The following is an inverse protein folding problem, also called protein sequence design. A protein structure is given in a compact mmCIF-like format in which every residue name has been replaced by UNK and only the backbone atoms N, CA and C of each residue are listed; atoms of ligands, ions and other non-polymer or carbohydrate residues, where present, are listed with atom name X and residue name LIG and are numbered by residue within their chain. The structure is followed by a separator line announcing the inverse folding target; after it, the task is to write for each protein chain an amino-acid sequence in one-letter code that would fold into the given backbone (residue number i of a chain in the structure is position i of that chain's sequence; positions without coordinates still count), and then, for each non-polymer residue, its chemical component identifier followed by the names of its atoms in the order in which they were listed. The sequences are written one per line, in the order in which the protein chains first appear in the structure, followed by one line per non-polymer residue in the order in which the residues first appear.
data_IF_052504715182
#
_entry.id   IF_052504715182
#
_cell.length_a   1.000
_cell.length_b   1.000
_cell.length_c   1.000
_cell.angle_alpha   90.00
_cell.angle_beta   90.00
_cell.angle_gamma   90.00
#
_symmetry.space_group_name_H-M   'P 1'
#
loop_
_entity.id
_entity.type
_entity.pdbx_description
1 polymer ?
#
# COMPACT_ATOMS: atom_id res chain seq x y z
N UNK A 1 46.55 -89.24 12.20
CA UNK A 1 45.66 -89.88 11.06
C UNK A 1 44.46 -90.45 12.06
N UNK A 2 43.32 -89.94 11.72
CA UNK A 2 42.09 -90.23 12.33
C UNK A 2 41.18 -91.33 11.01
N UNK A 3 41.16 -92.44 11.43
CA UNK A 3 39.68 -92.97 10.78
C UNK A 3 38.48 -92.76 10.21
N UNK A 4 38.60 -93.29 8.63
CA UNK A 4 37.53 -93.30 7.36
C UNK A 4 36.54 -93.85 8.01
N UNK A 5 35.49 -93.34 8.89
CA UNK A 5 34.30 -94.26 9.34
C UNK A 5 33.34 -94.27 8.23
N UNK A 6 32.89 -95.14 7.07
CA UNK A 6 32.09 -95.41 5.92
C UNK A 6 31.37 -96.44 6.50
N UNK A 7 29.94 -95.61 6.39
CA UNK A 7 28.34 -96.17 6.55
C UNK A 7 27.75 -96.99 5.12
N UNK A 8 27.40 -98.13 5.05
CA UNK A 8 26.98 -98.64 3.80
C UNK A 8 25.63 -97.87 3.81
N UNK A 9 25.18 -97.27 2.53
CA UNK A 9 23.55 -97.27 2.01
C UNK A 9 23.42 -97.64 0.59
N UNK A 10 22.31 -98.70 0.71
CA UNK A 10 21.99 -99.14 -1.01
C UNK A 10 21.83 -97.56 -2.16
N UNK A 11 22.49 -98.23 -2.68
CA UNK A 11 22.67 -97.31 -3.93
C UNK A 11 23.81 -95.91 -4.21
N UNK A 12 24.92 -96.41 -4.81
CA UNK A 12 25.68 -95.46 -5.31
C UNK A 12 26.69 -93.95 -4.71
N UNK A 13 27.80 -94.51 -5.17
CA UNK A 13 28.72 -93.94 -4.92
C UNK A 13 28.70 -92.36 -5.52
N UNK A 14 28.67 -91.09 -4.60
CA UNK A 14 28.46 -89.69 -5.64
C UNK A 14 29.99 -89.00 -4.21
N UNK A 15 30.95 -88.46 -5.14
CA UNK A 15 32.26 -87.92 -4.21
C UNK A 15 31.37 -86.41 -3.98
N UNK A 16 31.74 -85.80 -2.48
CA UNK A 16 32.11 -85.11 -1.70
C UNK A 16 32.36 -83.92 -2.52
N UNK A 17 32.20 -82.97 -2.74
CA UNK A 17 32.80 -81.81 -4.01
C UNK A 17 32.84 -80.60 -2.39
N UNK A 18 34.35 -80.19 -2.44
CA UNK A 18 34.81 -79.35 -1.41
C UNK A 18 33.83 -78.15 -2.09
N UNK A 19 33.18 -77.41 -1.78
CA UNK A 19 33.10 -75.97 -1.96
C UNK A 19 33.96 -75.17 -1.42
N UNK A 20 34.97 -74.42 -2.92
CA UNK A 20 35.52 -73.34 -2.83
C UNK A 20 35.20 -71.85 -1.99
N UNK A 21 35.78 -71.60 -1.08
CA UNK A 21 35.56 -70.04 -0.53
C UNK A 21 36.29 -68.77 -1.60
N UNK A 22 34.84 -68.65 -2.17
CA UNK A 22 35.06 -66.85 -2.25
C UNK A 22 33.78 -66.67 -2.71
N UNK A 23 32.62 -66.66 -2.08
CA UNK A 23 31.46 -65.78 -2.04
C UNK A 23 31.42 -64.09 -1.89
N UNK A 24 31.78 -63.40 -2.21
CA UNK A 24 31.90 -61.34 -2.22
C UNK A 24 30.51 -61.73 -2.25
N UNK A 25 29.84 -61.45 -1.14
CA UNK A 25 28.66 -60.78 -0.52
C UNK A 25 28.75 -59.56 -0.81
N UNK A 26 28.64 -59.19 -2.05
CA UNK A 26 28.21 -57.56 -2.94
C UNK A 26 26.74 -57.48 -1.46
N UNK A 27 27.49 -56.95 -0.39
CA UNK A 27 26.38 -55.87 0.60
C UNK A 27 26.09 -55.07 -0.53
N UNK A 28 25.27 -55.18 -1.34
CA UNK A 28 23.98 -53.85 -1.80
C UNK A 28 24.42 -52.87 -1.25
N UNK A 29 25.67 -51.27 -1.25
CA UNK A 29 25.37 -50.52 -0.63
C UNK A 29 23.28 -50.10 -0.50
N UNK A 30 23.50 -49.46 0.70
CA UNK A 30 22.01 -49.22 0.60
C UNK A 30 21.96 -47.81 0.40
N UNK A 31 21.71 -47.43 -0.98
CA UNK A 31 21.34 -46.13 -1.92
C UNK A 31 20.48 -45.20 -0.97
N UNK A 32 21.51 -44.28 -0.16
CA UNK A 32 20.83 -43.48 0.77
C UNK A 32 20.37 -42.43 -0.52
N UNK A 33 18.86 -42.50 -0.28
CA UNK A 33 17.40 -41.36 -0.83
C UNK A 33 17.95 -40.32 0.09
N UNK A 34 18.57 -39.46 -0.64
CA UNK A 34 18.71 -38.09 -0.67
C UNK A 34 17.21 -37.34 -0.85
N UNK A 35 16.52 -36.57 0.11
CA UNK A 35 15.13 -36.57 -0.43
C UNK A 35 15.27 -35.02 -0.57
N UNK A 36 15.12 -33.87 -1.41
CA UNK A 36 15.62 -32.81 -1.94
C UNK A 36 14.58 -31.82 -0.69
N UNK A 37 15.07 -30.81 -0.86
CA UNK A 37 14.17 -29.75 0.66
C UNK A 37 14.02 -28.91 -0.74
N UNK A 38 12.70 -28.46 -0.22
CA UNK A 38 12.48 -27.40 -1.41
C UNK A 38 12.14 -26.19 -0.27
N UNK A 39 12.50 -24.82 -1.62
CA UNK A 39 12.73 -23.79 -1.51
C UNK A 39 11.51 -22.61 -2.13
N UNK A 40 10.94 -21.71 -1.42
CA UNK A 40 9.95 -20.85 -1.88
C UNK A 40 10.61 -19.82 -1.72
N UNK A 41 10.48 -18.80 -2.44
CA UNK A 41 10.70 -17.94 -2.64
C UNK A 41 9.81 -16.45 -3.40
N UNK A 42 9.21 -15.45 -2.48
CA UNK A 42 8.22 -14.50 -2.68
C UNK A 42 8.56 -13.44 -3.00
N UNK A 43 7.58 -12.86 -3.89
CA UNK A 43 8.08 -11.13 -3.88
C UNK A 43 6.84 -10.36 -2.96
N UNK A 44 7.07 -9.53 -2.52
CA UNK A 44 6.11 -8.62 -1.61
C UNK A 44 6.00 -7.49 -2.18
N UNK A 45 4.81 -6.23 -1.89
CA UNK A 45 5.06 -4.87 -2.55
C UNK A 45 4.41 -4.21 -3.33
N UNK A 46 4.98 -2.84 -3.45
CA UNK A 46 4.02 -2.22 -4.49
C UNK A 46 5.27 -2.23 -6.19
N UNK A 47 6.50 -2.39 -5.70
CA UNK A 47 7.64 -2.41 -6.62
C UNK A 47 7.58 -3.84 -7.36
N UNK A 48 8.51 -3.76 -8.31
CA UNK A 48 8.83 -4.69 -8.99
C UNK A 48 10.72 -4.71 -9.45
N UNK A 49 10.80 -6.20 -9.74
CA UNK A 49 12.02 -6.72 -10.11
C UNK A 49 12.36 -8.42 -10.21
N UNK A 50 13.79 -8.55 -10.56
CA UNK A 50 13.93 -10.13 -10.31
C UNK A 50 14.51 -10.60 -9.24
N UNK A 51 14.08 -11.78 -8.60
CA UNK A 51 14.75 -12.80 -8.19
C UNK A 51 15.72 -14.04 -8.90
N UNK A 52 16.63 -13.66 -8.41
CA UNK A 52 17.40 -15.63 -8.81
C UNK A 52 18.18 -16.16 -7.65
N UNK A 53 19.08 -17.08 -8.36
CA UNK A 53 19.18 -18.31 -6.90
C UNK A 53 20.72 -18.50 -7.94
N UNK A 54 21.83 -18.80 -6.64
CA UNK A 54 22.71 -19.57 -6.98
C UNK A 54 23.21 -20.74 -6.16
N UNK A 55 23.16 -21.88 -6.30
CA UNK A 55 22.97 -23.00 -7.85
C UNK A 55 21.50 -22.49 -8.61
N UNK A 56 21.78 -22.02 -9.85
CA UNK A 56 20.23 -22.11 -10.80
C UNK A 56 18.94 -22.83 -10.57
N UNK A 57 17.74 -22.41 -10.36
CA UNK A 57 16.96 -23.21 -9.82
C UNK A 57 15.40 -22.67 -9.40
N UNK A 58 15.71 -21.12 -9.24
CA UNK A 58 15.07 -19.95 -8.70
C UNK A 58 15.11 -18.58 -9.74
N UNK A 59 13.96 -18.47 -10.69
CA UNK A 59 14.05 -17.41 -11.37
C UNK A 59 12.41 -16.58 -11.40
N UNK A 60 11.99 -16.17 -10.81
CA UNK A 60 10.54 -15.30 -10.31
C UNK A 60 10.35 -14.73 -11.80
N UNK A 61 10.58 -14.64 -12.47
CA UNK A 61 9.61 -14.88 -13.49
C UNK A 61 8.60 -15.71 -14.16
N UNK A 62 8.63 -16.82 -14.00
CA UNK A 62 7.95 -17.55 -14.48
C UNK A 62 8.05 -18.96 -13.18
N UNK A 63 9.24 -19.11 -12.34
CA UNK A 63 9.41 -20.55 -11.47
C UNK A 63 10.15 -19.39 -10.29
N UNK A 64 9.44 -19.94 -9.09
CA UNK A 64 9.68 -19.10 -7.70
C UNK A 64 9.68 -20.03 -6.72
N UNK A 65 9.81 -21.52 -6.86
CA UNK A 65 10.05 -22.52 -5.93
C UNK A 65 11.23 -23.44 -6.74
N UNK A 66 12.02 -23.86 -6.06
CA UNK A 66 13.16 -25.29 -6.29
C UNK A 66 13.29 -26.17 -5.12
N UNK A 67 13.99 -27.15 -5.66
CA UNK A 67 14.69 -28.21 -4.59
C UNK A 67 15.80 -28.41 -5.08
N UNK A 68 16.78 -28.37 -3.73
CA UNK A 68 17.89 -28.19 -3.48
C UNK A 68 18.35 -29.54 -3.16
N UNK A 69 19.77 -30.15 -3.12
CA UNK A 69 20.35 -30.62 -1.80
C UNK A 69 20.51 -30.60 -0.54
N UNK A 70 20.25 -31.34 0.56
CA UNK A 70 20.34 -31.04 1.78
C UNK A 70 21.83 -30.25 1.96
N UNK A 71 21.71 -29.46 2.83
CA UNK A 71 23.17 -28.47 3.38
C UNK A 71 23.66 -27.62 1.91
N UNK A 72 22.92 -27.35 0.45
CA UNK A 72 23.42 -26.99 -0.50
C UNK A 72 22.87 -24.95 0.28
N UNK A 73 24.42 -24.14 -0.04
CA UNK A 73 24.02 -22.76 0.50
C UNK A 73 23.97 -22.12 -1.08
N UNK A 74 22.43 -21.88 -0.62
CA UNK A 74 22.00 -20.84 -1.74
C UNK A 74 22.24 -19.46 -1.70
N UNK A 75 22.76 -18.67 -2.89
CA UNK A 75 22.62 -17.12 -2.99
C UNK A 75 21.42 -16.82 -3.40
N UNK A 76 20.61 -16.06 -2.77
CA UNK A 76 19.83 -15.05 -3.65
C UNK A 76 20.12 -13.80 -4.28
N UNK A 77 19.66 -13.36 -4.90
CA UNK A 77 19.73 -12.41 -5.72
C UNK A 77 18.34 -11.04 -6.37
N UNK A 78 18.63 -10.44 -5.72
CA UNK A 78 16.96 -9.35 -6.19
C UNK A 78 17.62 -8.20 -6.98
N UNK A 79 17.16 -7.92 -8.11
CA UNK A 79 17.47 -6.70 -9.03
C UNK A 79 16.32 -5.88 -9.11
N UNK A 80 15.95 -4.83 -8.65
CA UNK A 80 14.97 -3.75 -9.13
C UNK A 80 14.53 -3.47 -10.30
N UNK A 81 13.78 -3.79 -10.91
CA UNK A 81 13.26 -2.57 -11.95
C UNK A 81 13.53 -1.36 -12.06
N UNK A 82 13.57 -0.28 -13.00
CA UNK A 82 13.95 0.37 -12.91
C UNK A 82 12.63 1.33 -12.38
N UNK A 83 12.68 2.02 -11.31
CA UNK A 83 11.92 2.72 -10.72
C UNK A 83 11.34 1.98 -9.32
N UNK A 84 11.94 0.86 -9.20
CA UNK A 84 11.59 0.56 -7.85
C UNK A 84 12.72 0.19 -7.08
N UNK A 85 12.71 0.02 -5.81
CA UNK A 85 13.87 0.20 -4.76
C UNK A 85 13.80 -0.81 -4.71
N UNK A 86 14.47 -1.87 -3.52
CA UNK A 86 14.77 -3.48 -2.88
C UNK A 86 14.59 -2.84 -1.82
N UNK A 87 13.90 -3.18 -1.04
CA UNK A 87 13.13 -2.75 0.50
C UNK A 87 14.20 -4.47 2.12
N UNK A 88 13.93 -5.38 1.28
CA UNK A 88 14.94 -5.80 1.77
C UNK A 88 14.98 -7.69 1.84
N UNK A 89 15.09 -8.41 2.51
CA UNK A 89 14.52 -9.85 2.40
C UNK A 89 14.24 -10.52 4.19
N UNK A 90 13.08 -11.27 4.23
CA UNK A 90 12.42 -11.74 5.21
C UNK A 90 12.14 -13.07 4.95
N UNK A 91 12.18 -13.58 6.53
CA UNK A 91 11.90 -15.04 6.82
C UNK A 91 12.85 -15.56 6.66
N UNK A 92 13.24 -17.00 6.57
CA UNK A 92 14.63 -17.62 6.36
C UNK A 92 16.23 -16.53 6.35
N UNK A 93 15.78 -15.83 5.45
CA UNK A 93 17.02 -15.07 4.98
C UNK A 93 16.32 -13.45 5.79
N UNK A 94 17.25 -12.70 6.28
CA UNK A 94 17.28 -11.40 6.41
C UNK A 94 18.41 -10.64 5.85
N UNK A 95 17.78 -8.93 5.98
CA UNK A 95 18.88 -7.79 5.47
C UNK A 95 18.13 -7.22 4.22
N UNK A 96 18.92 -5.80 4.09
CA UNK A 96 18.61 -4.88 3.03
C UNK A 96 19.44 -4.81 1.92
N UNK A 97 20.65 -5.79 1.77
CA UNK A 97 21.43 -6.29 0.84
C UNK A 97 20.71 -6.68 -0.04
N UNK A 98 21.47 -6.74 -1.71
CA UNK A 98 20.38 -6.92 -2.57
C UNK A 98 21.00 -8.55 -2.81
N UNK A 99 21.58 -9.31 -2.14
CA UNK A 99 21.96 -10.82 -1.93
C UNK A 99 21.79 -11.23 -0.39
N UNK A 100 21.45 -12.56 -0.62
CA UNK A 100 21.15 -12.91 1.19
C UNK A 100 20.95 -14.75 0.51
N UNK A 101 21.99 -15.31 1.51
CA UNK A 101 22.57 -16.74 1.33
C UNK A 101 21.72 -17.50 2.20
N UNK A 102 21.24 -18.46 2.13
CA UNK A 102 20.27 -19.70 2.49
C UNK A 102 21.23 -20.46 2.40
N UNK A 103 21.23 -21.42 3.78
CA UNK A 103 21.44 -22.91 3.66
C UNK A 103 20.26 -23.84 3.72
N UNK A 104 20.47 -24.75 2.99
CA UNK A 104 19.25 -25.72 3.20
C UNK A 104 19.00 -26.96 3.88
N UNK A 105 19.10 -26.87 4.80
CA UNK A 105 19.39 -27.95 5.77
C UNK A 105 17.87 -28.62 5.91
N UNK A 106 16.66 -27.94 5.33
CA UNK A 106 15.69 -28.24 5.71
C UNK A 106 14.66 -27.02 4.79
N UNK A 107 13.35 -27.39 4.63
CA UNK A 107 12.43 -26.62 3.87
C UNK A 107 12.44 -25.58 4.63
N UNK A 108 12.69 -24.31 3.44
CA UNK A 108 12.74 -23.20 4.18
C UNK A 108 11.85 -22.24 2.97
N UNK A 109 11.37 -20.74 3.35
CA UNK A 109 10.85 -20.19 2.79
C UNK A 109 11.56 -18.44 2.89
N UNK A 110 11.51 -17.15 1.74
CA UNK A 110 11.84 -16.47 1.99
C UNK A 110 11.11 -15.20 1.23
N UNK A 111 10.83 -13.99 1.51
CA UNK A 111 10.33 -12.74 1.11
C UNK A 111 11.28 -12.00 0.84
N UNK A 112 11.23 -11.25 -0.40
CA UNK A 112 11.76 -10.47 -0.90
C UNK A 112 11.08 -8.98 -1.20
N UNK A 113 10.85 -7.40 -0.68
CA UNK A 113 10.08 -6.88 -0.57
C UNK A 113 10.81 -5.49 -1.60
N UNK A 114 10.01 -5.12 -2.78
CA UNK A 114 10.17 -3.88 -4.06
C UNK A 114 9.10 -2.97 -3.37
N UNK A 115 9.58 -1.73 -3.54
CA UNK A 115 8.71 -0.67 -3.56
C UNK A 115 9.01 0.30 -4.68
N UNK A 116 7.81 0.62 -4.92
CA UNK A 116 7.47 1.66 -6.57
C UNK A 116 7.43 2.71 -5.67
N UNK A 117 8.35 3.87 -6.51
CA UNK A 117 8.27 5.28 -5.78
C UNK A 117 6.84 5.77 -5.75
N UNK A 118 6.81 6.51 -4.30
CA UNK A 118 4.85 7.60 -4.60
C UNK A 118 4.63 8.41 -4.95
N UNK A 119 4.44 8.13 -6.47
CA UNK A 119 4.39 9.13 -7.34
C UNK A 119 2.42 9.97 -7.17
N UNK A 120 2.90 11.61 -7.16
CA UNK A 120 1.41 11.88 -7.13
C UNK A 120 1.50 12.40 -8.49
N UNK A 121 0.29 12.69 -9.22
CA UNK A 121 0.23 12.75 -10.38
C UNK A 121 -1.08 14.07 -11.00
N UNK A 122 -0.91 15.15 -11.29
CA UNK A 122 -1.26 16.20 -11.78
C UNK A 122 -2.55 16.28 -13.05
N UNK A 123 -3.38 16.47 -13.20
CA UNK A 123 -4.34 16.84 -14.44
C UNK A 123 -4.69 18.47 -14.95
N UNK A 124 -4.50 18.97 -15.81
CA UNK A 124 -5.00 20.23 -15.74
C UNK A 124 -6.31 20.65 -17.07
N UNK A 125 -6.86 21.32 -16.76
CA UNK A 125 -7.70 21.83 -18.06
C UNK A 125 -6.49 23.02 -19.03
N UNK A 126 -7.32 23.70 -20.28
CA UNK A 126 -6.90 24.31 -21.31
C UNK A 126 -6.52 25.78 -20.80
N UNK A 127 -7.39 26.13 -19.35
CA UNK A 127 -7.24 27.32 -18.81
C UNK A 127 -5.75 27.20 -17.94
N UNK A 128 -5.35 25.80 -17.53
CA UNK A 128 -4.07 25.80 -16.27
C UNK A 128 -4.62 25.49 -15.56
N UNK A 129 -5.99 25.12 -15.15
CA UNK A 129 -6.50 24.89 -13.55
C UNK A 129 -6.44 23.37 -13.30
N UNK A 130 -5.98 23.26 -12.02
CA UNK A 130 -5.61 21.66 -11.62
C UNK A 130 -7.08 21.12 -11.71
N UNK A 131 -7.83 19.85 -12.32
CA UNK A 131 -8.81 19.00 -12.58
C UNK A 131 -8.66 18.23 -11.72
N UNK A 132 -7.88 17.60 -11.71
CA UNK A 132 -7.33 16.31 -10.96
C UNK A 132 -6.02 16.10 -10.14
N UNK A 133 -6.02 15.28 -8.78
CA UNK A 133 -4.84 14.63 -8.06
C UNK A 133 -5.04 13.34 -8.18
N UNK A 134 -4.10 12.65 -8.51
CA UNK A 134 -4.23 11.08 -7.82
C UNK A 134 -2.69 10.87 -6.52
N UNK A 135 -3.42 10.60 -6.01
CA UNK A 135 -2.22 10.56 -4.52
C UNK A 135 -1.49 8.89 -5.11
N UNK A 136 0.03 8.51 -4.20
CA UNK A 136 0.50 7.40 -4.88
C UNK A 136 -0.10 6.10 -4.38
N UNK A 137 -1.46 6.42 -3.82
CA UNK A 137 -2.29 4.88 -3.40
C UNK A 137 -3.39 5.08 -4.30
N UNK A 138 -3.69 5.83 -5.42
CA UNK A 138 -4.12 5.67 -6.69
C UNK A 138 -5.71 6.41 -6.11
N UNK A 139 -5.59 7.16 -5.03
CA UNK A 139 -6.95 7.80 -4.61
C UNK A 139 -6.96 9.28 -6.01
N UNK A 140 -8.53 9.24 -6.14
CA UNK A 140 -8.93 10.94 -7.34
C UNK A 140 -9.00 11.56 -6.38
N UNK A 141 -9.29 13.02 -6.07
CA UNK A 141 -9.75 14.26 -5.89
C UNK A 141 -9.67 14.99 -7.26
N UNK A 142 -11.36 15.25 -7.45
CA UNK A 142 -11.46 16.25 -9.01
C UNK A 142 -11.81 17.11 -8.32
N UNK A 143 -11.51 18.52 -9.29
CA UNK A 143 -12.39 20.05 -8.83
C UNK A 143 -12.61 20.53 -10.89
N UNK A 144 -14.07 20.69 -10.58
CA UNK A 144 -14.78 21.85 -11.57
C UNK A 144 -14.55 22.93 -11.73
N UNK A 145 -14.17 23.68 -12.88
CA UNK A 145 -14.31 24.77 -13.23
C UNK A 145 -15.38 25.86 -13.88
N UNK A 146 -16.14 27.24 -13.26
CA UNK A 146 -16.85 27.81 -14.42
C UNK A 146 -15.79 28.45 -15.08
N UNK A 147 -16.52 29.14 -16.35
CA UNK A 147 -16.08 29.90 -17.45
C UNK A 147 -14.85 31.07 -16.87
N UNK A 148 -15.11 30.85 -15.54
CA UNK A 148 -14.46 32.45 -14.99
C UNK A 148 -13.01 31.36 -14.29
N UNK A 149 -13.09 29.95 -14.24
CA UNK A 149 -11.76 30.00 -13.77
C UNK A 149 -12.37 29.35 -12.26
N UNK A 150 -13.38 29.49 -12.11
CA UNK A 150 -13.50 29.53 -10.59
C UNK A 150 -13.93 28.35 -10.13
N UNK A 151 -13.88 27.71 -8.71
CA UNK A 151 -13.88 26.01 -8.47
C UNK A 151 -15.51 26.25 -8.45
N UNK A 152 -16.45 25.42 -9.30
CA UNK A 152 -17.53 25.66 -8.75
C UNK A 152 -17.95 24.06 -8.29
N UNK A 153 -17.02 22.85 -8.61
CA UNK A 153 -17.46 21.69 -7.47
C UNK A 153 -16.16 20.88 -6.83
N UNK A 154 -16.30 19.88 -5.93
CA UNK A 154 -15.09 19.19 -5.75
C UNK A 154 -15.68 18.10 -5.15
N UNK A 155 -15.06 16.59 -5.69
CA UNK A 155 -14.66 15.59 -5.28
C UNK A 155 -13.75 15.04 -4.51
N UNK A 156 -13.87 14.53 -3.35
CA UNK A 156 -13.07 14.09 -2.28
C UNK A 156 -12.30 12.63 -2.52
N UNK A 157 -11.39 12.39 -1.98
CA UNK A 157 -10.44 11.38 -2.79
C UNK A 157 -10.97 10.43 -2.00
N UNK A 158 -11.17 9.14 -3.45
CA UNK A 158 -11.97 8.01 -2.90
C UNK A 158 -11.20 7.17 -3.55
N UNK A 159 -10.90 5.53 -3.28
CA UNK A 159 -10.36 4.61 -4.06
C UNK A 159 -10.86 3.79 -5.25
N UNK A 160 -11.49 4.98 -6.09
CA UNK A 160 -12.77 4.01 -6.79
C UNK A 160 -12.59 5.09 -8.37
N UNK A 161 -12.54 4.72 -9.15
CA UNK A 161 -13.19 4.86 -10.21
C UNK A 161 -13.63 6.37 -11.08
N UNK A 162 -12.97 7.08 -11.82
CA UNK A 162 -13.56 8.62 -12.54
C UNK A 162 -15.21 8.67 -12.90
N UNK A 163 -15.71 9.49 -11.72
CA UNK A 163 -17.11 9.49 -11.96
C UNK A 163 -17.97 8.91 -10.12
N UNK A 164 -17.08 8.57 -9.08
CA UNK A 164 -17.66 8.17 -8.11
C UNK A 164 -17.92 9.45 -7.00
N UNK A 165 -19.48 9.71 -7.07
CA UNK A 165 -19.93 10.87 -6.22
C UNK A 165 -19.82 10.75 -4.36
N UNK A 166 -18.32 10.22 -4.20
CA UNK A 166 -18.18 9.66 -2.63
C UNK A 166 -17.46 10.96 -2.27
N UNK A 167 -18.28 11.82 -1.59
CA UNK A 167 -18.10 13.21 -1.28
C UNK A 167 -18.09 14.74 -2.32
N UNK A 168 -19.26 15.10 -2.70
CA UNK A 168 -19.16 16.32 -3.71
C UNK A 168 -19.29 17.23 -2.97
N UNK A 169 -18.55 18.52 -3.29
CA UNK A 169 -18.93 19.99 -2.59
C UNK A 169 -18.95 20.50 -3.10
N UNK A 170 -20.58 21.02 -3.63
CA UNK A 170 -20.38 22.67 -4.72
C UNK A 170 -20.60 23.95 -3.97
N UNK A 171 -19.68 24.91 -5.11
CA UNK A 171 -19.72 26.16 -4.69
C UNK A 171 -20.71 26.78 -5.63
N UNK A 172 -21.27 27.98 -5.18
CA UNK A 172 -21.83 28.94 -5.91
C UNK A 172 -22.00 29.97 -6.08
N UNK A 173 -20.38 30.88 -6.97
CA UNK A 173 -20.61 32.42 -6.62
C UNK A 173 -21.44 33.89 -7.41
N UNK A 174 -21.26 34.58 -7.06
CA UNK A 174 -22.06 35.40 -7.53
C UNK A 174 -21.01 36.40 -8.95
N UNK A 175 -22.01 37.05 -9.46
CA UNK A 175 -21.03 38.33 -10.47
C UNK A 175 -19.55 38.86 -10.09
N UNK A 176 -19.64 39.36 -9.23
CA UNK A 176 -18.00 39.52 -8.04
C UNK A 176 -17.64 38.39 -7.87
N UNK A 177 -17.75 37.27 -8.00
CA UNK A 177 -16.62 36.29 -7.81
C UNK A 177 -16.68 35.89 -6.49
N UNK A 178 -17.92 36.49 -5.61
CA UNK A 178 -18.24 36.22 -3.80
C UNK A 178 -19.14 34.96 -4.24
N UNK A 179 -18.56 33.71 -3.02
CA UNK A 179 -19.30 32.89 -2.72
C UNK A 179 -20.81 33.21 -2.16
N UNK A 180 -21.55 32.41 -2.69
CA UNK A 180 -23.24 32.50 -2.60
C UNK A 180 -23.38 31.18 -1.95
N UNK A 181 -23.09 30.57 -2.15
CA UNK A 181 -23.18 29.56 -1.29
C UNK A 181 -22.64 28.40 -1.31
N UNK A 182 -22.17 27.00 -0.50
CA UNK A 182 -21.42 25.69 -0.32
C UNK A 182 -22.66 25.03 0.14
N UNK A 183 -22.79 23.89 -0.85
CA UNK A 183 -23.60 22.51 -0.57
C UNK A 183 -22.59 21.42 -0.16
N UNK A 184 -22.92 20.56 1.16
CA UNK A 184 -21.99 19.86 1.17
C UNK A 184 -22.26 18.49 1.09
N UNK A 185 -21.79 17.30 1.04
CA UNK A 185 -21.74 15.63 0.39
C UNK A 185 -23.32 15.27 0.81
N UNK A 186 -23.79 15.94 2.04
CA UNK A 186 -25.25 15.44 2.91
C UNK A 186 -25.95 16.67 1.85
N UNK A 187 -25.83 17.09 0.70
CA UNK A 187 -26.48 17.76 -0.30
C UNK A 187 -27.36 19.47 0.93
N UNK A 188 -27.11 19.25 1.81
CA UNK A 188 -27.47 20.75 2.61
C UNK A 188 -26.38 21.53 2.46
N UNK A 189 -27.49 22.47 2.27
CA UNK A 189 -26.72 24.36 1.27
C UNK A 189 -26.21 25.20 2.66
N UNK A 190 -25.30 25.80 2.94
CA UNK A 190 -25.01 27.41 3.40
C UNK A 190 -25.01 28.30 2.39
N UNK A 191 -25.91 29.36 2.73
CA UNK A 191 -25.51 30.41 1.92
C UNK A 191 -25.04 31.11 2.75
N UNK A 192 -24.53 32.55 1.69
CA UNK A 192 -24.10 33.83 2.01
C UNK A 192 -24.42 34.77 2.04
N UNK A 193 -24.64 36.03 1.93
CA UNK A 193 -25.26 37.06 1.73
C UNK A 193 -23.85 38.24 1.97
N UNK A 194 -23.44 38.95 1.05
CA UNK A 194 -22.52 39.68 1.43
C UNK A 194 -22.42 41.07 0.86
N UNK A 195 -22.33 42.30 1.39
CA UNK A 195 -22.24 43.20 1.50
C UNK A 195 -21.15 43.88 -0.04
N UNK A 196 -21.47 45.48 -0.65
CA UNK A 196 -20.99 45.68 -1.88
C UNK A 196 -19.45 45.81 -1.51
N UNK A 197 -18.41 45.78 -0.30
CA UNK A 197 -17.65 45.57 -0.10
C UNK A 197 -16.90 44.44 0.25
N UNK A 198 -17.61 43.35 0.28
CA UNK A 198 -17.60 42.03 0.16
C UNK A 198 -17.47 41.15 1.46
N UNK A 199 -17.82 41.96 2.47
CA UNK A 199 -17.82 41.40 4.31
C UNK A 199 -19.52 40.65 4.04
N UNK A 200 -19.15 39.65 4.81
CA UNK A 200 -20.29 38.97 5.26
C UNK A 200 -21.53 39.58 5.87
N UNK A 201 -22.86 39.80 4.83
CA UNK A 201 -24.16 40.48 6.34
C UNK A 201 -24.81 39.45 6.93
N UNK A 202 -25.13 38.25 6.24
CA UNK A 202 -25.94 36.98 6.74
C UNK A 202 -24.98 35.61 6.34
N UNK A 203 -25.00 34.42 7.12
CA UNK A 203 -24.93 33.15 6.63
C UNK A 203 -26.26 32.35 7.03
N UNK A 204 -26.63 31.51 6.33
CA UNK A 204 -27.92 30.84 6.76
C UNK A 204 -26.93 29.45 6.20
N UNK A 205 -27.33 28.34 7.78
CA UNK A 205 -26.81 26.88 7.93
C UNK A 205 -28.52 26.11 8.00
N UNK A 206 -28.25 25.28 7.66
CA UNK A 206 -29.58 23.94 8.28
C UNK A 206 -29.39 23.55 9.77
N UNK A 207 -27.98 23.25 9.96
CA UNK A 207 -27.11 22.80 10.36
C UNK A 207 -27.13 23.98 11.97
N UNK A 208 -26.76 24.96 11.72
CA UNK A 208 -26.27 25.64 12.83
C UNK A 208 -27.95 26.89 12.93
N UNK A 209 -28.45 27.04 12.11
CA UNK A 209 -29.41 28.35 11.64
C UNK A 209 -28.88 29.44 10.87
N UNK A 210 -29.37 30.97 11.25
CA UNK A 210 -28.81 31.72 10.73
C UNK A 210 -27.67 32.54 11.30
N UNK A 211 -27.24 33.59 10.62
CA UNK A 211 -25.97 34.36 11.79
C UNK A 211 -26.15 35.99 11.10
N UNK A 212 -26.33 36.73 11.60
CA UNK A 212 -26.40 38.24 10.74
C UNK A 212 -25.22 38.52 11.07
N UNK A 213 -24.40 39.59 10.65
CA UNK A 213 -23.40 40.50 11.04
C UNK A 213 -23.36 41.76 10.19
N UNK A 214 -22.64 42.77 11.06
CA UNK A 214 -23.00 44.20 10.77
C UNK A 214 -21.65 44.57 10.87
N UNK A 215 -21.10 45.31 9.31
CA UNK A 215 -20.14 45.72 9.69
C UNK A 215 -20.08 47.40 9.70
N UNK A 216 -19.04 48.17 10.49
CA UNK A 216 -18.35 49.75 10.54
C UNK A 216 -18.47 49.79 9.15
N UNK A 217 -18.14 51.48 9.13
CA UNK A 217 -17.83 52.26 7.83
C UNK A 217 -16.52 51.98 7.01
N UNK A 218 -15.42 51.36 8.14
CA UNK A 218 -14.12 50.92 7.65
C UNK A 218 -13.86 49.65 7.65
N UNK A 219 -15.51 48.59 7.40
CA UNK A 219 -15.65 47.18 7.23
C UNK A 219 -14.99 46.62 8.43
N UNK A 220 -15.13 46.81 9.56
CA UNK A 220 -14.65 45.97 10.62
C UNK A 220 -16.10 45.31 11.55
N UNK A 221 -16.05 44.43 11.76
CA UNK A 221 -17.32 43.72 12.22
C UNK A 221 -17.82 44.08 13.42
N UNK A 222 -19.21 45.28 12.97
CA UNK A 222 -19.85 45.65 14.53
C UNK A 222 -20.69 45.50 15.30
N UNK A 223 -21.44 44.46 14.77
CA UNK A 223 -22.20 43.14 15.36
C UNK A 223 -22.57 42.08 15.03
N UNK A 224 -22.32 40.70 15.68
CA UNK A 224 -23.22 39.56 15.18
C UNK A 224 -24.29 38.77 16.10
N UNK A 225 -25.26 38.67 15.52
CA UNK A 225 -26.55 37.97 16.08
C UNK A 225 -26.42 36.43 15.79
N UNK A 226 -26.61 35.50 16.76
CA UNK A 226 -26.34 34.26 16.36
C UNK A 226 -28.17 33.90 16.23
N UNK A 227 -27.63 32.48 15.95
CA UNK A 227 -29.42 31.81 15.68
C UNK A 227 -30.48 32.01 16.44
N UNK A 228 -29.81 31.90 17.29
CA UNK A 228 -30.90 32.16 19.07
C UNK A 228 -30.66 34.00 19.13
N UNK A 229 -30.74 34.67 18.30
CA UNK A 229 -30.74 35.76 18.19
C UNK A 229 -29.63 36.71 19.35
N UNK A 230 -29.04 36.04 19.85
CA UNK A 230 -28.09 36.50 20.89
C UNK A 230 -27.13 37.47 20.16
N UNK A 231 -26.85 39.23 20.41
CA UNK A 231 -26.18 39.74 20.08
C UNK A 231 -25.21 39.93 20.39
N UNK A 232 -23.57 39.70 20.19
CA UNK A 232 -22.53 40.34 20.61
C UNK A 232 -21.79 41.68 19.59
N UNK A 233 -21.45 42.24 20.76
CA UNK A 233 -21.36 43.98 20.15
C UNK A 233 -20.02 43.95 20.16
N UNK A 234 -19.07 44.74 19.11
CA UNK A 234 -17.67 44.38 18.64
C UNK A 234 -17.44 46.24 18.76
N UNK A 235 -15.99 46.50 19.60
CA UNK A 235 -15.61 48.75 19.35
C UNK A 235 -13.80 47.97 18.81
N UNK A 236 -13.79 48.47 18.35
CA UNK A 236 -12.56 48.71 17.74
C UNK A 236 -11.70 49.80 18.07
N UNK A 237 -9.87 49.75 18.33
CA UNK A 237 -9.38 50.61 18.98
C UNK A 237 -8.58 51.14 17.59
N UNK A 238 -7.73 52.18 17.28
CA UNK A 238 -7.25 53.08 16.44
C UNK A 238 -5.82 51.58 15.82
N UNK A 239 -5.56 50.68 16.39
CA UNK A 239 -4.99 49.74 16.03
C UNK A 239 -5.64 48.55 15.47
N UNK A 240 -6.70 48.17 15.26
CA UNK A 240 -7.70 46.98 14.53
C UNK A 240 -7.60 46.44 15.57
N UNK A 241 -7.82 46.53 16.73
CA UNK A 241 -7.37 45.82 17.87
C UNK A 241 -9.39 45.55 18.14
N UNK A 242 -9.88 44.27 17.97
CA UNK A 242 -11.44 44.51 18.89
C UNK A 242 -11.43 44.12 20.29
N UNK A 243 -12.52 44.41 20.54
CA UNK A 243 -12.87 44.22 22.01
C UNK A 243 -14.62 43.20 22.04
N UNK A 244 -14.58 42.41 22.68
CA UNK A 244 -15.98 41.77 22.60
C UNK A 244 -17.20 42.80 23.85
N UNK A 245 -18.24 43.04 23.51
CA UNK A 245 -19.57 43.65 24.62
C UNK A 245 -19.97 42.83 24.63
N UNK A 246 -20.59 41.74 25.07
CA UNK A 246 -21.45 40.82 25.45
C UNK A 246 -22.80 41.76 26.25
N UNK A 247 -23.69 42.30 25.18
CA UNK A 247 -24.83 42.31 26.26
C UNK A 247 -25.37 40.84 26.45
N UNK A 248 -25.27 41.10 28.07
CA UNK A 248 -26.01 39.80 28.69
C UNK A 248 -27.37 40.48 28.92
N UNK A 249 -28.31 39.57 28.23
CA UNK A 249 -29.78 39.49 28.55
C UNK A 249 -30.23 38.75 29.29
#
# INVERSE_FOLDING_TARGET
MPNILMLKYKNGYQPIRRRSTTEHRNFGQRKTVVRPRRFNLAKTGSGTGTLTSSPAGIDCGATCSATFTPGSVVTLTAIPTTGSTFGGWFGACTGTATTCTVTLSQARSVNASFSAPAITSYQYNANGNLTQITDPLGRIRQTQYDTLNQAVRQLEPHPSIIGSTLGQIDTAYDSQGQVTSITDPRNLSTHYAMDSLGNLRKQTSPDTGSTDANHDAAGNLATRIDARGKTANYSWNNWGQSKVNLSLL
#
